data_IF_444894144832
#
_entry.id   IF_444894144832
#
_cell.length_a   1.000
_cell.length_b   1.000
_cell.length_c   1.000
_cell.angle_alpha   90.00
_cell.angle_beta   90.00
_cell.angle_gamma   90.00
#
_symmetry.space_group_name_H-M   'P 1'
#
loop_
_entity.id
_entity.type
_entity.pdbx_description
1 polymer ?
#
# COMPACT_ATOMS: atom_id res chain seq x y z
N UNK A 1 35.73 7.92 -1.97
CA UNK A 1 34.65 8.53 -1.93
C UNK A 1 33.21 8.41 -2.39
N UNK A 2 32.40 8.11 -1.52
CA UNK A 2 31.10 7.57 -2.38
C UNK A 2 29.87 8.37 -1.17
N UNK A 3 29.47 9.44 -1.39
CA UNK A 3 28.24 10.22 -1.07
C UNK A 3 27.11 9.36 -1.12
N UNK A 4 26.23 9.10 -0.19
CA UNK A 4 24.96 9.76 -0.50
C UNK A 4 24.12 9.45 0.66
N UNK A 5 23.83 9.89 1.61
CA UNK A 5 22.07 10.48 2.16
C UNK A 5 21.74 8.96 2.40
N UNK A 6 21.68 8.61 3.37
CA UNK A 6 20.62 7.90 4.39
C UNK A 6 19.49 8.72 5.13
N UNK A 7 18.33 9.02 4.14
CA UNK A 7 17.49 9.89 4.29
C UNK A 7 16.95 8.76 5.69
N UNK A 8 16.20 9.42 6.66
CA UNK A 8 15.93 8.81 7.59
C UNK A 8 14.00 7.97 6.92
N UNK A 9 14.42 6.64 6.47
CA UNK A 9 13.35 6.42 5.84
C UNK A 9 11.62 6.41 6.57
N UNK A 10 12.11 6.23 7.93
CA UNK A 10 10.50 6.43 8.63
C UNK A 10 9.89 7.95 8.34
N UNK A 11 10.15 8.74 8.96
CA UNK A 11 9.74 10.24 8.13
C UNK A 11 8.59 10.27 7.11
N UNK A 12 9.43 9.78 6.14
CA UNK A 12 8.99 9.63 5.22
C UNK A 12 7.62 8.83 4.57
N UNK A 13 7.77 7.77 5.43
CA UNK A 13 7.02 6.71 5.22
C UNK A 13 5.86 7.19 6.10
N UNK A 14 5.76 7.91 7.24
CA UNK A 14 4.40 8.86 7.76
C UNK A 14 3.21 9.49 7.00
N UNK A 15 4.02 9.98 6.00
CA UNK A 15 3.18 11.20 5.23
C UNK A 15 2.26 10.27 4.44
N UNK A 16 3.41 9.42 3.54
CA UNK A 16 2.70 8.10 2.58
C UNK A 16 1.19 7.73 3.15
N UNK A 17 1.81 7.22 4.49
CA UNK A 17 0.48 6.93 4.95
C UNK A 17 -1.00 7.72 5.15
N UNK A 18 -0.50 8.96 5.22
CA UNK A 18 -1.40 9.91 5.23
C UNK A 18 -2.04 10.28 4.14
N UNK A 19 -1.23 9.45 2.75
CA UNK A 19 -1.71 9.86 1.28
C UNK A 19 -3.45 9.09 1.43
N UNK A 20 -3.92 9.46 0.65
CA UNK A 20 -5.41 8.99 0.00
C UNK A 20 -5.17 8.04 -1.12
N UNK A 21 -5.72 7.27 -1.01
CA UNK A 21 -5.68 5.95 -2.13
C UNK A 21 -6.27 6.89 -3.69
N UNK A 22 -6.93 7.67 -3.60
CA UNK A 22 -7.37 8.63 -4.68
C UNK A 22 -6.24 9.60 -5.25
N UNK A 23 -4.94 9.77 -4.61
CA UNK A 23 -3.97 10.58 -4.59
C UNK A 23 -2.43 9.56 -5.24
N UNK A 24 -2.78 8.45 -5.20
CA UNK A 24 -1.62 7.36 -5.59
C UNK A 24 -2.23 7.30 -6.99
N UNK A 25 -3.03 8.24 -8.12
CA UNK A 25 -3.72 7.65 -9.20
C UNK A 25 -3.94 5.90 -9.90
N UNK A 26 -4.63 5.13 -8.34
CA UNK A 26 -4.90 3.91 -9.12
C UNK A 26 -6.13 3.93 -9.90
N UNK A 27 -6.46 3.06 -10.68
CA UNK A 27 -7.32 2.90 -11.74
C UNK A 27 -9.02 2.80 -10.79
N UNK A 28 -9.59 3.51 -11.42
CA UNK A 28 -11.03 4.07 -10.61
C UNK A 28 -11.29 2.20 -10.15
N UNK A 29 -11.17 1.39 -10.84
CA UNK A 29 -11.86 0.50 -10.50
C UNK A 29 -10.86 -0.09 -8.87
N UNK A 30 -9.38 0.22 -8.99
CA UNK A 30 -8.75 -0.67 -8.01
C UNK A 30 -9.45 0.42 -6.92
N UNK A 31 -9.34 2.04 -6.85
CA UNK A 31 -9.82 2.83 -5.88
C UNK A 31 -11.20 2.10 -5.37
N UNK A 32 -11.88 2.03 -6.11
CA UNK A 32 -13.73 1.63 -6.04
C UNK A 32 -13.41 0.76 -5.03
N UNK A 33 -12.80 -0.68 -5.98
CA UNK A 33 -12.76 -1.66 -4.75
C UNK A 33 -11.96 -1.57 -3.29
N UNK A 34 -11.17 -0.41 -3.34
CA UNK A 34 -10.56 -0.48 -2.18
C UNK A 34 -11.79 0.33 -1.10
N UNK A 35 -12.33 1.41 -1.48
CA UNK A 35 -13.16 2.30 -0.87
C UNK A 35 -14.14 1.46 -0.63
N UNK A 36 -14.59 -0.01 -1.24
CA UNK A 36 -15.84 -0.69 -0.73
C UNK A 36 -15.29 -1.38 0.23
N UNK A 37 -14.18 -1.61 0.57
CA UNK A 37 -13.76 -2.54 1.27
C UNK A 37 -13.21 -1.44 2.66
N UNK A 38 -13.60 -0.24 3.12
CA UNK A 38 -13.33 0.99 3.37
C UNK A 38 -11.73 0.95 4.06
N UNK A 39 -11.13 1.10 2.74
CA UNK A 39 -9.63 1.25 2.29
C UNK A 39 -9.94 2.44 1.64
N UNK A 40 -9.07 4.09 2.13
CA UNK A 40 -9.51 5.27 1.99
C UNK A 40 -7.81 5.71 1.93
N UNK A 41 -7.24 5.32 2.32
CA UNK A 41 -5.32 5.93 2.68
C UNK A 41 -4.71 4.63 2.51
N UNK A 42 -3.79 5.35 2.23
CA UNK A 42 -2.53 4.24 1.83
C UNK A 42 -2.06 3.53 3.59
N UNK A 43 -2.11 4.52 4.37
CA UNK A 43 -2.57 3.31 5.64
C UNK A 43 -3.47 1.98 5.79
N UNK A 44 -4.49 2.66 5.62
CA UNK A 44 -5.38 0.84 5.76
C UNK A 44 -4.71 0.16 4.59
N UNK A 45 -4.48 0.45 3.68
CA UNK A 45 -4.14 -0.42 2.83
C UNK A 45 -3.26 -1.47 2.98
N UNK A 46 -2.05 -1.05 3.83
CA UNK A 46 -0.68 -1.61 4.17
C UNK A 46 -0.90 -2.28 5.47
N UNK A 47 -2.30 -1.79 5.94
CA UNK A 47 -2.66 -2.55 7.12
C UNK A 47 -3.55 -3.92 6.62
N UNK A 48 -3.59 -4.24 5.74
CA UNK A 48 -4.44 -5.68 4.90
C UNK A 48 -3.34 -5.99 4.77
N UNK A 49 -3.50 -7.68 4.83
CA UNK A 49 -2.62 -8.66 4.09
C UNK A 49 -3.22 -8.74 2.72
N UNK A 50 -2.16 -9.83 1.86
CA UNK A 50 -2.45 -10.05 0.37
C UNK A 50 -3.72 -11.05 0.39
N UNK A 51 -3.91 -11.96 1.64
CA UNK A 51 -4.86 -12.67 2.12
C UNK A 51 -6.21 -12.06 1.73
N UNK A 52 -6.38 -10.76 2.77
CA UNK A 52 -7.58 -10.21 2.81
C UNK A 52 -8.32 -9.12 1.69
N UNK A 53 -6.95 -8.82 0.88
CA UNK A 53 -7.13 -8.06 -0.64
C UNK A 53 -7.67 -9.08 -1.26
N UNK A 54 -7.29 -10.63 -1.39
CA UNK A 54 -7.61 -11.63 -2.10
C UNK A 54 -9.17 -12.00 -1.83
N UNK A 55 -9.28 -11.37 -0.87
CA UNK A 55 -10.93 -11.50 0.08
C UNK A 55 -11.68 -10.54 -0.25
N UNK A 56 -11.33 -9.73 -0.92
CA UNK A 56 -12.08 -8.32 -1.38
C UNK A 56 -13.04 -8.45 -2.56
N UNK A 57 -14.04 -8.82 -2.31
CA UNK A 57 -15.23 -8.95 -3.14
C UNK A 57 -15.35 -7.38 -4.39
N UNK A 58 -14.93 -7.66 -5.59
CA UNK A 58 -14.94 -7.03 -6.89
C UNK A 58 -13.16 -7.07 -6.92
N UNK A 59 -12.30 -7.25 -6.06
CA UNK A 59 -10.69 -6.79 -6.44
C UNK A 59 -10.17 -8.43 -7.01
N UNK A 60 -10.51 -7.56 -8.48
CA UNK A 60 -9.37 -8.80 -9.30
C UNK A 60 -8.10 -8.96 -9.69
N UNK A 61 -7.06 -9.72 -10.06
CA UNK A 61 -6.03 -10.42 -10.21
C UNK A 61 -4.99 -8.52 -10.75
N UNK A 62 -5.67 -8.07 -11.95
CA UNK A 62 -5.09 -6.69 -12.38
C UNK A 62 -5.58 -5.97 -11.16
N UNK A 63 -6.26 -5.59 -10.26
CA UNK A 63 -5.93 -4.24 -9.49
C UNK A 63 -5.45 -4.79 -7.98
N UNK A 64 -4.97 -5.95 -8.01
CA UNK A 64 -4.46 -6.59 -6.83
C UNK A 64 -2.70 -5.91 -7.28
N UNK A 65 -2.75 -6.33 -8.62
CA UNK A 65 -1.33 -5.98 -8.90
C UNK A 65 -0.67 -4.51 -9.01
N UNK A 66 -1.72 -3.93 -9.63
CA UNK A 66 -1.85 -2.76 -9.87
C UNK A 66 -1.54 -1.71 -8.36
N UNK A 67 -1.81 -2.48 -6.85
CA UNK A 67 -2.16 -1.58 -6.00
C UNK A 67 -0.30 -2.17 -5.46
N UNK A 68 -0.28 -3.43 -5.42
CA UNK A 68 1.40 -3.77 -5.02
C UNK A 68 2.16 -3.20 -5.55
N UNK A 69 2.36 -3.41 -7.00
CA UNK A 69 3.17 -2.35 -7.92
C UNK A 69 3.57 -0.80 -7.19
N UNK A 70 2.45 -0.17 -7.06
CA UNK A 70 2.45 1.34 -6.34
C UNK A 70 2.87 1.40 -5.07
N UNK A 71 2.41 0.45 -4.59
CA UNK A 71 3.05 0.06 -3.11
C UNK A 71 4.38 0.33 -2.86
N UNK A 72 5.09 -0.77 -4.21
CA UNK A 72 5.85 -1.05 -3.89
C UNK A 72 6.92 0.61 -4.33
N UNK A 73 6.64 0.95 -5.27
CA UNK A 73 6.95 2.21 -5.65
C UNK A 73 7.39 3.18 -4.97
N UNK A 74 6.45 3.41 -3.96
CA UNK A 74 7.10 4.18 -2.61
C UNK A 74 7.54 3.58 -1.66
N UNK A 75 7.81 2.41 -1.80
CA UNK A 75 9.15 1.56 -0.65
C UNK A 75 7.67 0.52 0.46
N UNK A 76 6.91 0.19 -0.11
CA UNK A 76 6.23 0.01 1.02
C UNK A 76 5.49 -1.10 0.38
N UNK A 77 4.64 -1.99 1.05
CA UNK A 77 4.31 -3.31 1.29
C UNK A 77 3.28 -3.50 1.64
N UNK A 78 1.96 -4.98 1.15
CA UNK A 78 0.66 -5.23 1.88
C UNK A 78 1.46 -6.29 3.13
N UNK A 79 0.76 -6.08 4.13
CA UNK A 79 0.79 -6.70 5.23
C UNK A 79 1.37 -8.02 4.99
N UNK A 80 2.97 -8.78 5.20
CA UNK A 80 3.34 -9.67 4.75
C UNK A 80 2.67 -10.73 6.62
N UNK A 81 1.86 -11.84 5.93
CA UNK A 81 1.58 -12.54 7.12
C UNK A 81 2.42 -13.51 8.05
N UNK A 82 3.79 -12.88 8.46
CA UNK A 82 5.37 -13.37 8.52
C UNK A 82 5.41 -12.09 9.01
N UNK A 83 5.15 -10.96 9.39
CA UNK A 83 5.83 -9.83 10.02
C UNK A 83 5.21 -9.49 11.38
N UNK A 84 4.68 -10.40 11.74
CA UNK A 84 4.60 -10.08 13.33
C UNK A 84 6.02 -10.16 14.10
N UNK A 85 6.04 -8.93 14.11
CA UNK A 85 7.63 -9.59 15.20
C UNK A 85 9.28 -8.75 14.39
N UNK A 86 9.67 -8.18 13.99
CA UNK A 86 10.93 -7.70 14.65
C UNK A 86 10.94 -6.05 14.51
N UNK A 87 10.44 -5.69 15.78
CA UNK A 87 11.43 -4.47 16.54
C UNK A 87 12.16 -5.24 17.60
#
# INVERSE_FOLDING_TARGET
GHNTFVESKEETVEKIFETSIEDMELSPRSANCLNRANIKTIRDLTSKSKEDMLRVRNLGSKSLDEIISKLASLGLSLRSSEEEGNF
#
